data_IF_158086379963
#
_entry.id   IF_158086379963
#
_cell.length_a   1.000
_cell.length_b   1.000
_cell.length_c   1.000
_cell.angle_alpha   90.00
_cell.angle_beta   90.00
_cell.angle_gamma   90.00
#
_symmetry.space_group_name_H-M   'P 1'
#
loop_
_entity.id
_entity.type
_entity.pdbx_description
1 polymer ?
#
# COMPACT_ATOMS: atom_id res chain seq x y z
N UNK A 1 -3.72 -4.87 9.28
CA UNK A 1 -2.85 -3.35 9.90
C UNK A 1 -3.55 -2.17 9.26
N UNK A 2 -4.47 -1.80 8.89
CA UNK A 2 -5.09 -0.56 8.89
C UNK A 2 -5.97 0.40 9.32
N UNK A 3 -5.34 -0.05 11.38
CA UNK A 3 -5.99 -0.05 12.35
C UNK A 3 -5.36 1.33 12.94
N UNK A 4 -4.07 1.34 13.01
CA UNK A 4 -3.03 2.17 13.18
C UNK A 4 -2.47 3.34 11.85
N UNK A 5 -2.63 4.36 12.30
CA UNK A 5 -2.50 5.05 11.63
C UNK A 5 -0.67 5.96 11.45
N UNK A 6 -0.23 5.82 10.70
CA UNK A 6 1.59 6.44 10.34
C UNK A 6 1.26 8.04 10.49
N UNK A 7 1.51 8.69 11.49
CA UNK A 7 1.71 10.36 11.45
C UNK A 7 3.15 10.60 11.40
N UNK A 8 3.77 10.81 10.86
CA UNK A 8 5.04 11.30 10.53
C UNK A 8 5.39 12.46 11.25
N UNK A 9 6.56 12.25 11.73
CA UNK A 9 7.88 13.20 12.42
C UNK A 9 7.86 14.22 11.50
N UNK A 10 6.95 15.96 11.82
CA UNK A 10 7.39 16.75 10.64
C UNK A 10 8.14 18.42 11.54
N UNK A 11 8.90 19.08 11.58
CA UNK A 11 9.33 19.61 12.01
C UNK A 11 8.77 20.97 12.48
N UNK A 12 7.98 21.43 13.83
CA UNK A 12 7.12 22.30 13.77
C UNK A 12 5.28 21.87 13.86
N UNK A 13 5.07 20.77 13.62
CA UNK A 13 3.89 20.02 13.46
C UNK A 13 2.59 20.40 14.54
N UNK A 14 3.56 20.48 15.82
CA UNK A 14 2.77 20.83 16.82
C UNK A 14 2.59 22.30 17.51
N UNK A 15 2.37 23.06 16.13
CA UNK A 15 2.32 24.81 15.94
C UNK A 15 1.08 25.18 14.51
N UNK A 16 1.08 23.88 13.92
CA UNK A 16 -0.05 24.19 12.72
C UNK A 16 -1.10 24.75 13.27
N UNK A 17 -1.96 25.53 12.88
CA UNK A 17 -3.12 25.95 13.20
C UNK A 17 -4.56 25.59 12.94
N UNK A 18 -4.21 25.18 11.74
CA UNK A 18 -5.39 24.12 11.00
C UNK A 18 -5.74 22.91 11.71
N UNK A 19 -6.51 22.46 11.18
CA UNK A 19 -6.85 20.95 11.17
C UNK A 19 -5.83 20.01 10.44
N UNK A 20 -5.83 18.87 11.57
CA UNK A 20 -4.87 17.77 11.17
C UNK A 20 -5.82 16.46 10.76
N UNK A 21 -5.79 15.82 9.71
CA UNK A 21 -6.32 14.55 9.84
C UNK A 21 -5.03 13.64 8.96
N UNK A 22 -5.47 12.01 8.90
CA UNK A 22 -4.78 11.31 8.77
C UNK A 22 -5.87 10.34 7.46
N UNK A 23 -5.65 9.68 6.54
CA UNK A 23 -6.19 9.37 5.06
C UNK A 23 -8.00 8.50 6.40
N UNK A 24 -7.29 7.54 7.10
CA UNK A 24 -8.27 6.64 8.13
C UNK A 24 -9.17 7.30 8.49
N UNK A 25 -9.48 8.75 8.89
CA UNK A 25 -10.78 9.47 9.48
C UNK A 25 -11.13 10.32 8.46
N UNK A 26 -10.46 10.68 7.49
CA UNK A 26 -11.18 10.52 5.86
C UNK A 26 -12.99 9.90 5.87
N UNK A 27 -13.62 10.38 5.86
CA UNK A 27 -14.74 10.15 4.63
C UNK A 27 -15.61 10.64 4.03
N UNK A 28 -15.52 12.11 3.80
CA UNK A 28 -16.19 12.77 2.65
C UNK A 28 -15.69 13.59 2.39
N UNK A 29 -16.05 14.65 0.99
CA UNK A 29 -14.83 15.50 0.37
C UNK A 29 -15.48 16.61 1.17
N UNK A 30 -17.38 17.63 1.28
CA UNK A 30 -17.43 18.20 1.56
C UNK A 30 -17.10 18.89 3.05
N UNK A 31 -16.55 17.90 4.10
CA UNK A 31 -15.91 18.23 5.12
C UNK A 31 -14.73 19.37 4.76
N UNK A 32 -14.04 19.51 3.55
CA UNK A 32 -13.07 20.15 2.99
C UNK A 32 -13.26 21.34 2.11
N UNK A 33 -14.79 21.56 1.65
CA UNK A 33 -15.30 22.44 0.93
C UNK A 33 -13.92 24.22 1.28
N UNK A 34 -13.81 24.84 0.12
CA UNK A 34 -13.50 26.47 0.09
C UNK A 34 -12.15 26.16 1.14
N UNK A 35 -11.23 25.16 1.44
CA UNK A 35 -10.29 25.24 2.37
C UNK A 35 -9.40 24.31 1.48
N UNK A 36 -7.79 25.42 1.76
CA UNK A 36 -6.11 24.91 1.21
C UNK A 36 -5.94 23.73 1.75
N UNK A 37 -6.02 22.71 1.25
CA UNK A 37 -5.70 21.20 1.95
C UNK A 37 -4.18 20.51 1.13
N UNK A 38 -3.75 20.91 2.09
CA UNK A 38 -1.87 19.67 1.53
C UNK A 38 -2.01 18.50 2.39
N UNK A 39 -2.03 17.78 1.27
CA UNK A 39 -2.38 15.91 1.32
C UNK A 39 -0.41 15.55 1.35
N UNK A 40 -0.12 14.84 2.04
CA UNK A 40 1.46 14.05 2.23
C UNK A 40 1.15 12.68 1.96
N UNK A 41 1.44 12.43 0.94
CA UNK A 41 1.86 10.83 0.26
C UNK A 41 0.92 10.88 -1.03
N UNK A 42 1.68 10.40 -1.80
CA UNK A 42 0.79 10.00 -3.46
C UNK A 42 1.10 8.34 -3.57
N UNK A 43 0.59 7.57 -2.25
CA UNK A 43 0.19 6.03 -2.39
C UNK A 43 -0.62 6.29 -3.24
N UNK A 44 -1.78 4.88 -3.11
CA UNK A 44 -3.69 5.09 -3.29
C UNK A 44 -4.55 6.16 -3.12
N UNK A 45 -4.33 5.94 -1.69
CA UNK A 45 -4.90 6.85 -0.68
C UNK A 45 -5.03 8.54 -1.43
N UNK A 46 -3.52 8.93 -1.54
CA UNK A 46 -3.23 10.30 -1.23
C UNK A 46 -3.48 10.28 -2.77
N UNK A 47 -3.68 9.87 -3.82
CA UNK A 47 -3.79 10.37 -5.42
C UNK A 47 -5.09 10.45 -5.20
N UNK A 48 -6.32 9.36 -4.86
CA UNK A 48 -7.81 9.23 -5.01
C UNK A 48 -8.51 10.26 -4.19
N UNK A 49 -8.09 10.43 -2.98
CA UNK A 49 -8.37 11.48 -1.79
C UNK A 49 -8.17 13.04 -3.04
N UNK A 50 -7.13 13.69 -3.13
CA UNK A 50 -6.31 14.52 -4.00
C UNK A 50 -7.70 14.87 -4.82
N UNK A 51 -7.80 13.78 -5.64
CA UNK A 51 -8.67 14.13 -7.05
C UNK A 51 -10.23 14.23 -6.28
N UNK A 52 -10.36 13.70 -5.60
CA UNK A 52 -12.03 13.72 -4.69
C UNK A 52 -12.12 15.06 -4.05
N UNK A 53 -11.36 15.61 -3.46
CA UNK A 53 -10.93 17.21 -2.98
C UNK A 53 -10.93 18.10 -3.80
N UNK A 54 -10.35 17.78 -5.02
CA UNK A 54 -10.55 18.91 -5.94
C UNK A 54 -11.39 19.64 -6.26
N UNK A 55 -12.84 19.30 -6.83
CA UNK A 55 -14.17 19.60 -7.05
C UNK A 55 -15.07 20.87 -5.73
N UNK A 56 -14.19 20.14 -4.77
CA UNK A 56 -14.73 20.59 -3.11
C UNK A 56 -13.94 21.85 -2.92
N UNK A 57 -12.60 21.53 -2.56
CA UNK A 57 -11.72 22.23 -1.91
C UNK A 57 -11.08 23.57 -3.00
N UNK A 58 -10.78 24.50 -2.24
CA UNK A 58 -10.22 25.92 -2.74
C UNK A 58 -8.90 25.71 -3.56
N UNK A 59 -8.11 24.45 -3.26
CA UNK A 59 -7.10 23.63 -3.82
C UNK A 59 -6.44 22.97 -2.84
N UNK A 60 -5.96 21.87 -3.33
CA UNK A 60 -5.18 20.47 -2.76
C UNK A 60 -3.62 20.98 -3.21
N UNK A 61 -3.13 21.03 -2.70
CA UNK A 61 -1.57 20.34 -2.66
C UNK A 61 -1.31 19.56 -2.70
N UNK A 62 -0.79 18.24 -2.75
CA UNK A 62 -0.09 16.47 -3.07
C UNK A 62 1.10 16.85 -2.84
N UNK A 63 1.57 16.59 -1.45
CA UNK A 63 2.97 16.29 -1.40
C UNK A 63 3.66 15.26 -1.51
N UNK A 64 4.82 14.69 -2.23
CA UNK A 64 5.62 13.34 -2.26
C UNK A 64 6.96 13.50 -2.70
N UNK A 65 7.44 12.53 -2.07
CA UNK A 65 8.72 12.36 -2.85
C UNK A 65 9.02 11.64 -4.11
N UNK A 66 8.13 11.03 -4.60
CA UNK A 66 8.18 10.38 -5.62
C UNK A 66 8.33 11.22 -7.14
N UNK A 67 8.32 10.60 -8.22
CA UNK A 67 8.09 11.33 -9.58
C UNK A 67 7.28 11.45 -9.53
N UNK A 68 6.88 12.82 -10.32
CA UNK A 68 5.59 13.70 -10.59
C UNK A 68 4.63 12.79 -11.14
N UNK A 69 3.68 12.72 -11.29
CA UNK A 69 2.31 11.97 -11.79
C UNK A 69 2.53 12.65 -13.17
N UNK A 70 2.49 11.39 -14.57
CA UNK A 70 2.42 12.36 -15.84
C UNK A 70 0.59 12.65 -15.98
N UNK A 71 -0.05 12.27 -15.52
CA UNK A 71 -1.25 12.39 -15.65
C UNK A 71 -1.83 13.95 -15.50
N UNK A 72 -2.74 13.99 -16.50
CA UNK A 72 -3.39 15.54 -16.45
C UNK A 72 -4.06 15.64 -15.21
N UNK A 73 -4.22 16.59 -14.05
CA UNK A 73 -4.65 16.90 -13.00
C UNK A 73 -5.40 18.20 -12.73
N UNK A 74 -6.52 18.18 -12.35
CA UNK A 74 -7.63 19.16 -11.83
C UNK A 74 -6.49 20.57 -11.76
N UNK A 75 -7.40 21.97 -12.29
CA UNK A 75 -6.04 22.98 -12.41
C UNK A 75 -6.03 23.35 -10.98
N UNK A 76 -6.95 23.23 -10.16
CA UNK A 76 -6.81 23.73 -8.50
C UNK A 76 -5.73 22.86 -7.71
N UNK A 77 -5.37 21.41 -8.27
CA UNK A 77 -4.50 20.28 -7.64
C UNK A 77 -3.35 20.15 -7.93
N UNK A 78 -2.69 21.03 -7.08
CA UNK A 78 -0.82 20.89 -7.60
C UNK A 78 -0.04 19.72 -6.67
N UNK A 79 1.20 19.50 -7.33
CA UNK A 79 1.82 18.34 -6.86
C UNK A 79 2.96 19.20 -6.37
N UNK A 80 3.84 18.82 -4.76
CA UNK A 80 4.75 19.61 -4.40
C UNK A 80 5.49 18.94 -4.19
N UNK A 81 6.79 18.90 -3.60
CA UNK A 81 7.86 18.14 -3.29
C UNK A 81 7.60 17.63 -1.41
N UNK A 82 8.52 16.79 -1.22
CA UNK A 82 8.25 16.79 0.81
C UNK A 82 8.28 17.69 1.55
N UNK A 83 7.26 18.07 2.42
CA UNK A 83 7.26 19.05 3.53
C UNK A 83 8.65 18.94 4.48
N UNK A 84 9.40 20.04 4.14
CA UNK A 84 10.61 20.30 5.34
C UNK A 84 10.06 20.41 6.49
N UNK A 85 9.23 21.39 6.54
CA UNK A 85 8.63 22.29 8.34
C UNK A 85 7.83 22.68 7.89
N UNK A 86 7.06 23.23 9.25
CA UNK A 86 5.34 23.42 9.65
C UNK A 86 5.58 24.64 10.40
N UNK A 87 5.35 26.17 9.91
CA UNK A 87 5.35 27.25 11.26
C UNK A 87 4.03 27.93 10.88
N UNK A 88 3.09 27.83 12.01
CA UNK A 88 1.23 27.74 12.21
C UNK A 88 0.82 27.70 11.40
N UNK A 89 0.32 28.26 10.11
CA UNK A 89 -0.76 28.20 8.82
C UNK A 89 0.11 27.92 7.76
N UNK A 90 1.59 28.17 7.88
CA UNK A 90 2.39 28.09 6.58
C UNK A 90 2.77 26.69 6.30
N UNK A 91 3.26 25.98 5.40
CA UNK A 91 4.01 24.52 4.98
C UNK A 91 5.07 24.98 4.18
N UNK A 92 6.08 24.30 4.60
CA UNK A 92 7.39 25.07 3.72
C UNK A 92 7.74 23.23 3.30
N UNK A 93 7.99 23.52 2.14
CA UNK A 93 8.23 22.66 0.92
C UNK A 93 9.77 22.28 0.71
N UNK A 94 10.65 21.20 0.68
CA UNK A 94 12.21 21.22 0.02
C UNK A 94 12.41 21.66 -1.25
N UNK A 95 11.54 22.04 -1.78
CA UNK A 95 11.86 23.01 -2.84
C UNK A 95 12.29 24.40 -2.62
N UNK A 96 11.99 24.77 -1.35
CA UNK A 96 12.02 26.45 -0.77
C UNK A 96 10.06 27.47 -1.05
N UNK A 97 9.77 26.42 -1.64
CA UNK A 97 8.22 27.19 -1.53
C UNK A 97 7.35 27.25 -0.58
N UNK A 98 6.66 27.80 -0.24
CA UNK A 98 5.25 27.32 1.21
C UNK A 98 3.89 28.02 0.52
N UNK A 99 3.21 27.19 1.36
CA UNK A 99 1.80 27.30 1.23
C UNK A 99 1.17 28.04 2.47
N UNK A 100 0.38 28.61 2.67
CA UNK A 100 -1.04 28.67 3.95
C UNK A 100 -1.73 27.83 3.22
N UNK A 101 -2.44 26.82 4.71
CA UNK A 101 -2.78 25.64 4.87
C UNK A 101 -4.28 25.86 5.75
N UNK A 102 -5.27 25.05 5.44
CA UNK A 102 -6.32 25.30 6.79
C UNK A 102 -6.18 23.83 7.14
N UNK A 103 -5.30 22.96 5.87
CA UNK A 103 -5.94 21.31 6.50
C UNK A 103 -4.72 20.59 6.01
N UNK A 104 -4.04 19.74 6.69
CA UNK A 104 -3.11 18.48 6.55
C UNK A 104 -3.47 17.20 6.54
N UNK A 105 -3.48 16.68 5.42
CA UNK A 105 -4.02 15.09 5.51
C UNK A 105 -3.08 14.24 5.48
N UNK A 106 -2.61 13.57 6.18
CA UNK A 106 -1.89 12.63 5.88
C UNK A 106 -2.23 10.99 5.30
N UNK A 107 -1.74 10.96 4.12
CA UNK A 107 -1.66 9.55 3.53
C UNK A 107 -0.30 8.86 3.08
N UNK A 108 -0.05 8.91 4.55
CA UNK A 108 1.36 8.17 5.10
C UNK A 108 1.08 6.42 5.20
N UNK A 109 0.09 6.24 4.99
CA UNK A 109 0.02 4.68 5.26
C UNK A 109 -0.28 4.43 6.65
N UNK A 110 -0.14 2.75 6.97
CA UNK A 110 -0.23 2.66 8.66
C UNK A 110 1.04 1.30 9.12
N UNK A 111 1.19 1.14 10.56
CA UNK A 111 1.82 0.39 10.89
C UNK A 111 1.45 -0.87 11.01
N UNK A 112 2.15 -1.84 11.25
CA UNK A 112 1.89 -3.16 11.41
C UNK A 112 1.50 -3.13 13.10
N UNK A 113 0.53 -3.60 13.88
CA UNK A 113 0.73 -3.48 15.36
C UNK A 113 -0.58 -5.35 15.80
N UNK A 114 0.53 -6.06 16.18
CA UNK A 114 0.19 -7.37 16.47
C UNK A 114 0.58 -7.07 17.99
N UNK A 115 -0.23 -6.10 19.11
CA UNK A 115 -0.03 -5.99 20.55
C UNK A 115 -1.04 -6.98 21.13
N UNK A 116 -2.02 -7.55 20.63
CA UNK A 116 -2.53 -8.60 20.93
C UNK A 116 -2.37 -10.11 20.46
N UNK A 117 -0.92 -10.63 20.31
CA UNK A 117 -0.18 -11.37 20.28
C UNK A 117 0.66 -11.24 21.63
N UNK A 118 0.49 -12.53 21.90
CA UNK A 118 1.26 -12.50 23.42
C UNK A 118 3.07 -12.74 22.83
N UNK A 119 4.19 -12.07 23.41
CA UNK A 119 5.65 -11.98 23.02
C UNK A 119 6.19 -13.88 22.62
N UNK A 120 5.32 -14.88 23.67
CA UNK A 120 6.14 -16.04 23.52
C UNK A 120 5.54 -16.53 22.22
N UNK A 121 5.02 -15.87 21.15
CA UNK A 121 4.55 -16.18 19.56
C UNK A 121 5.70 -16.22 18.73
N UNK A 122 6.28 -14.86 19.07
CA UNK A 122 7.52 -14.78 18.30
C UNK A 122 7.00 -14.04 17.11
N UNK A 123 6.08 -13.35 17.07
CA UNK A 123 5.89 -12.35 15.80
C UNK A 123 5.82 -10.85 16.74
N UNK A 124 6.67 -10.08 15.68
CA UNK A 124 7.33 -8.69 16.21
C UNK A 124 7.34 -8.03 15.27
N UNK A 125 6.90 -6.83 15.64
CA UNK A 125 7.15 -5.37 14.42
C UNK A 125 8.19 -4.88 14.89
N UNK A 126 9.27 -4.86 14.62
CA UNK A 126 10.71 -4.03 14.35
C UNK A 126 10.83 -3.12 13.10
N UNK A 127 11.15 -1.62 13.66
CA UNK A 127 11.29 -0.98 12.47
C UNK A 127 10.37 -1.19 11.29
N UNK A 128 8.55 -1.52 11.66
CA UNK A 128 7.86 -1.40 10.87
C UNK A 128 8.40 -2.90 9.32
N UNK A 129 8.40 -3.54 10.24
CA UNK A 129 9.07 -5.29 9.46
C UNK A 129 8.57 -6.49 10.66
N UNK A 130 7.62 -6.98 10.06
CA UNK A 130 7.02 -8.09 10.72
C UNK A 130 8.01 -9.30 10.44
N UNK A 131 8.52 -9.91 11.96
CA UNK A 131 9.51 -10.48 11.90
C UNK A 131 8.38 -12.04 12.53
N UNK A 132 9.31 -13.34 12.17
CA UNK A 132 9.08 -14.86 12.66
C UNK A 132 8.12 -15.20 11.81
N UNK A 133 7.86 -14.89 10.47
CA UNK A 133 6.87 -15.07 9.24
C UNK A 133 7.45 -15.78 8.41
N UNK A 134 7.34 -17.18 8.45
CA UNK A 134 7.67 -17.70 7.20
C UNK A 134 6.84 -17.27 5.60
N UNK A 135 7.06 -17.14 4.48
CA UNK A 135 6.53 -16.64 3.31
C UNK A 135 5.59 -15.50 3.66
N UNK A 136 5.60 -14.71 4.42
CA UNK A 136 5.07 -13.84 5.25
C UNK A 136 3.52 -13.78 5.65
N UNK A 137 3.47 -14.91 6.36
CA UNK A 137 2.06 -16.17 6.45
C UNK A 137 2.43 -16.78 7.68
N UNK A 138 3.07 -17.73 7.90
CA UNK A 138 3.18 -18.76 9.07
C UNK A 138 3.81 -18.33 9.86
N UNK A 139 3.78 -17.97 11.22
CA UNK A 139 4.81 -18.17 12.59
C UNK A 139 5.89 -19.01 12.91
N UNK A 140 7.01 -19.16 12.64
CA UNK A 140 7.83 -20.23 12.14
C UNK A 140 8.06 -20.67 13.39
N UNK A 141 7.80 -20.29 14.88
CA UNK A 141 7.35 -20.20 16.33
C UNK A 141 6.69 -21.79 16.34
N UNK A 142 5.55 -21.58 15.39
CA UNK A 142 4.14 -21.93 16.38
C UNK A 142 3.67 -22.07 14.39
N UNK A 143 3.99 -23.06 13.67
CA UNK A 143 3.47 -23.08 12.48
C UNK A 143 1.62 -23.31 12.09
N UNK A 144 0.96 -23.61 13.19
CA UNK A 144 -0.56 -23.38 13.62
C UNK A 144 -1.04 -21.92 13.82
N UNK A 145 -0.31 -20.86 13.60
CA UNK A 145 -0.63 -19.78 13.75
C UNK A 145 0.01 -19.32 12.28
N UNK A 146 -1.04 -18.54 11.39
CA UNK A 146 -0.95 -18.25 10.13
C UNK A 146 -1.27 -16.25 10.58
N UNK A 147 -0.80 -15.60 9.61
CA UNK A 147 -1.12 -14.07 9.91
C UNK A 147 -1.66 -14.07 8.52
N UNK A 148 -2.59 -13.68 7.77
CA UNK A 148 -2.87 -13.32 6.31
C UNK A 148 -3.16 -12.02 6.32
N UNK A 149 -2.45 -11.83 5.01
CA UNK A 149 -2.36 -10.20 4.77
C UNK A 149 -1.05 -8.92 5.17
N UNK A 150 0.05 -9.98 5.16
CA UNK A 150 0.81 -9.23 5.88
C UNK A 150 1.36 -8.19 5.12
N UNK A 151 1.28 -9.10 3.36
CA UNK A 151 1.55 -8.17 2.41
C UNK A 151 1.06 -6.88 1.88
N UNK A 152 1.72 -5.62 1.22
CA UNK A 152 1.15 -4.67 1.18
C UNK A 152 1.33 -4.98 -0.61
N UNK A 153 0.91 -3.64 -1.30
CA UNK A 153 0.84 -3.52 -2.70
C UNK A 153 0.79 -4.29 -3.32
N UNK A 154 -1.05 -5.18 -3.32
CA UNK A 154 -1.39 -6.55 -3.64
C UNK A 154 -2.39 -6.12 -4.29
N UNK A 155 -2.99 -7.31 -4.89
CA UNK A 155 -4.29 -7.69 -4.97
C UNK A 155 -4.71 -8.44 -4.11
N UNK A 156 -5.79 -8.09 -3.28
CA UNK A 156 -5.84 -8.57 -1.80
C UNK A 156 -6.11 -10.07 -1.77
N UNK A 157 -7.41 -9.94 -2.75
CA UNK A 157 -8.79 -10.94 -2.18
C UNK A 157 -7.95 -12.66 -2.77
N UNK A 158 -7.21 -12.23 -4.46
CA UNK A 158 -6.61 -13.78 -4.87
C UNK A 158 -5.54 -13.95 -3.68
N UNK A 159 -4.75 -13.05 -3.52
CA UNK A 159 -3.38 -13.68 -2.48
C UNK A 159 -4.08 -13.72 -1.11
N UNK A 160 -5.01 -13.68 -0.88
CA UNK A 160 -5.79 -14.38 0.57
C UNK A 160 -6.14 -15.82 0.62
N UNK A 161 -6.75 -15.58 -0.66
CA UNK A 161 -7.39 -17.00 -0.97
C UNK A 161 -6.47 -18.33 -1.03
N UNK A 162 -5.40 -18.41 -1.42
CA UNK A 162 -3.95 -18.65 -1.90
C UNK A 162 -3.24 -18.84 -0.37
N UNK A 163 -3.02 -17.64 0.22
CA UNK A 163 -2.54 -18.23 1.48
C UNK A 163 -3.41 -19.01 2.40
N UNK A 164 -4.49 -18.82 2.37
CA UNK A 164 -5.74 -19.72 3.43
C UNK A 164 -5.82 -20.90 2.79
N UNK A 165 -5.42 -20.97 1.15
CA UNK A 165 -5.58 -22.59 0.78
C UNK A 165 -4.23 -23.33 1.37
N UNK A 166 -3.48 -22.40 1.46
CA UNK A 166 -2.13 -23.24 1.85
C UNK A 166 -2.12 -23.47 3.23
N UNK A 167 -2.53 -22.25 4.06
CA UNK A 167 -2.38 -22.67 5.84
C UNK A 167 -3.93 -23.68 5.61
N UNK A 168 -4.69 -24.17 5.07
CA UNK A 168 -5.41 -25.24 5.32
C UNK A 168 -4.63 -26.49 5.24
N UNK A 169 -3.78 -26.68 4.00
CA UNK A 169 -3.52 -27.90 3.44
C UNK A 169 -2.08 -28.31 4.72
N UNK A 170 -1.72 -27.14 5.08
CA UNK A 170 -0.63 -27.35 6.53
C UNK A 170 -1.68 -28.16 7.95
N UNK A 171 -2.25 -27.88 8.04
CA UNK A 171 -3.49 -28.40 8.75
C UNK A 171 -4.04 -29.79 8.85
N UNK A 172 -4.74 -29.70 7.46
CA UNK A 172 -4.72 -30.93 6.85
C UNK A 172 -3.53 -31.70 6.16
N UNK A 173 -2.52 -31.63 6.96
CA UNK A 173 -1.53 -32.40 7.01
C UNK A 173 -1.16 -32.66 5.60
N UNK A 174 -1.70 -32.15 4.36
CA UNK A 174 -1.54 -32.69 2.81
C UNK A 174 -0.16 -31.75 2.56
N UNK A 175 0.34 -30.56 3.52
CA UNK A 175 1.83 -29.82 2.47
C UNK A 175 2.22 -30.04 4.14
N UNK A 176 3.70 -30.68 3.95
CA UNK A 176 4.61 -30.35 5.18
C UNK A 176 5.44 -29.40 5.14
N UNK A 177 5.63 -28.44 6.00
CA UNK A 177 6.51 -27.19 6.24
C UNK A 177 7.42 -27.66 6.67
N UNK A 178 8.63 -26.75 6.21
CA UNK A 178 10.23 -27.14 6.40
C UNK A 178 10.07 -26.92 7.91
N UNK A 179 11.90 -27.12 8.39
CA UNK A 179 11.86 -26.90 9.67
C UNK A 179 12.07 -25.57 10.14
N UNK A 180 11.94 -25.42 11.34
CA UNK A 180 11.60 -24.01 12.16
C UNK A 180 13.16 -23.46 11.29
N UNK A 181 14.32 -23.83 11.63
CA UNK A 181 15.30 -23.47 11.13
C UNK A 181 15.58 -22.75 9.54
N UNK A 182 15.39 -23.81 9.05
CA UNK A 182 15.04 -23.65 7.06
C UNK A 182 14.21 -21.99 7.07
N UNK A 183 13.07 -22.18 7.97
CA UNK A 183 12.04 -21.49 7.54
C UNK A 183 12.28 -19.97 7.94
N UNK A 184 12.98 -20.04 9.15
CA UNK A 184 14.16 -18.87 9.78
C UNK A 184 14.69 -18.21 8.76
N UNK A 185 16.09 -19.33 7.86
CA UNK A 185 16.75 -18.74 7.09
C UNK A 185 16.24 -18.51 5.89
N UNK A 186 15.06 -19.10 5.29
CA UNK A 186 14.53 -18.36 3.69
C UNK A 186 13.83 -17.26 4.13
N UNK A 187 13.33 -16.82 5.33
CA UNK A 187 12.66 -15.62 5.56
C UNK A 187 14.15 -14.69 5.70
N UNK A 188 15.18 -15.01 6.01
CA UNK A 188 16.31 -13.79 6.47
C UNK A 188 16.96 -13.52 4.97
N UNK A 189 16.78 -14.20 4.02
CA UNK A 189 17.30 -14.70 2.55
C UNK A 189 16.52 -13.93 1.54
N UNK A 190 14.99 -13.92 1.90
CA UNK A 190 14.26 -12.70 1.37
C UNK A 190 14.30 -11.18 1.50
N UNK A 191 14.57 -11.27 2.74
CA UNK A 191 14.01 -9.83 3.76
C UNK A 191 16.01 -9.33 3.16
N UNK A 192 17.27 -10.03 3.03
CA UNK A 192 18.40 -9.56 2.77
C UNK A 192 18.36 -9.36 1.31
N UNK A 193 18.00 -10.40 0.17
CA UNK A 193 17.93 -10.46 -1.16
C UNK A 193 17.15 -8.77 -1.31
N UNK A 194 15.69 -8.37 -0.92
CA UNK A 194 15.17 -7.00 -0.65
C UNK A 194 15.56 -6.10 -0.54
N UNK A 195 16.85 -5.81 0.29
CA UNK A 195 17.24 -5.09 0.62
C UNK A 195 18.82 -4.55 -0.24
N UNK A 196 19.45 -5.56 -0.62
CA UNK A 196 20.33 -6.13 -1.94
C UNK A 196 19.74 -5.01 -3.27
N UNK A 197 18.44 -5.20 -3.67
CA UNK A 197 17.95 -4.65 -4.69
C UNK A 197 17.40 -3.43 -3.99
N UNK A 198 17.88 -3.03 -2.91
CA UNK A 198 17.44 -1.53 -2.70
C UNK A 198 16.05 -0.97 -1.74
N UNK A 199 15.54 -2.02 -1.87
CA UNK A 199 13.89 -1.38 -1.02
C UNK A 199 14.26 -1.47 0.73
N UNK A 200 14.05 -0.07 1.13
CA UNK A 200 14.16 0.25 2.07
C UNK A 200 13.29 -0.88 3.29
N UNK A 201 14.13 -1.08 4.36
CA UNK A 201 13.51 -1.82 5.62
C UNK A 201 11.91 -1.61 5.91
N UNK A 202 11.48 -0.75 5.75
CA UNK A 202 9.86 -0.61 6.12
C UNK A 202 9.05 -0.92 5.29
N UNK A 203 9.63 -1.66 3.61
CA UNK A 203 9.01 -1.82 2.68
C UNK A 203 9.02 -3.35 2.77
N UNK A 204 9.71 -3.95 3.53
CA UNK A 204 9.98 -5.76 3.39
C UNK A 204 9.00 -6.45 3.37
N UNK A 205 7.89 -5.78 3.49
CA UNK A 205 6.54 -6.27 3.19
C UNK A 205 6.09 -5.95 2.15
N UNK A 206 6.03 -5.44 0.76
CA UNK A 206 6.00 -4.96 -0.55
C UNK A 206 5.98 -5.44 -1.49
N UNK A 207 5.16 -6.20 -1.98
CA UNK A 207 4.92 -7.38 -2.92
C UNK A 207 5.25 -6.46 -4.24
N UNK A 208 4.53 -5.57 -5.17
CA UNK A 208 4.12 -4.90 -5.77
C UNK A 208 4.05 -6.26 -7.03
N UNK A 209 4.62 -6.13 -8.47
CA UNK A 209 4.71 -7.51 -9.35
C UNK A 209 4.85 -8.54 -9.22
N UNK A 210 5.81 -8.50 -7.93
CA UNK A 210 6.35 -9.62 -7.22
C UNK A 210 5.25 -10.67 -6.46
N UNK A 211 4.31 -10.08 -6.32
CA UNK A 211 3.02 -10.83 -5.31
C UNK A 211 2.47 -12.16 -6.26
N UNK A 212 2.87 -12.27 -7.73
CA UNK A 212 2.26 -13.07 -8.68
C UNK A 212 3.37 -14.68 -8.35
N UNK A 213 5.00 -14.33 -8.60
CA UNK A 213 5.92 -15.39 -7.74
C UNK A 213 5.59 -15.70 -7.10
N UNK A 214 4.81 -15.17 -6.01
CA UNK A 214 4.60 -15.15 -4.28
C UNK A 214 3.50 -16.19 -4.48
N UNK A 215 2.49 -15.81 -5.03
CA UNK A 215 1.33 -16.31 -5.45
C UNK A 215 0.92 -17.88 -5.31
N UNK A 216 1.99 -18.08 -7.07
CA UNK A 216 2.40 -19.45 -7.61
C UNK A 216 3.40 -20.24 -6.38
N UNK A 217 4.80 -19.72 -6.31
CA UNK A 217 5.18 -20.72 -5.09
C UNK A 217 4.16 -20.97 -3.90
N UNK A 218 3.23 -20.26 -3.47
CA UNK A 218 2.35 -20.45 -2.46
C UNK A 218 1.33 -21.86 -2.82
N UNK A 219 1.29 -21.53 -4.05
CA UNK A 219 0.30 -22.76 -4.69
C UNK A 219 0.74 -23.75 -4.79
N UNK A 220 2.25 -23.69 -5.33
CA UNK A 220 2.94 -25.46 -5.36
C UNK A 220 3.02 -25.91 -4.34
N UNK A 221 3.61 -25.00 -3.50
CA UNK A 221 3.85 -25.36 -2.00
C UNK A 221 2.43 -26.40 -1.60
N UNK A 222 1.56 -25.60 -1.37
CA UNK A 222 -0.30 -26.57 -1.66
C UNK A 222 -0.16 -27.48 -2.09
N UNK A 223 0.29 -27.30 -3.26
CA UNK A 223 -0.45 -28.27 -4.53
C UNK A 223 -1.79 -27.96 -5.34
N UNK A 224 -1.99 -26.68 -5.17
CA UNK A 224 -3.25 -26.35 -5.96
C UNK A 224 -2.93 -25.75 -6.88
N UNK A 225 -4.05 -25.51 -7.52
CA UNK A 225 -3.64 -24.36 -9.09
C UNK A 225 -3.69 -23.50 -8.31
N UNK A 226 -2.73 -22.66 -9.56
CA UNK A 226 -2.00 -21.44 -9.44
C UNK A 226 -3.03 -20.39 -10.00
N UNK A 227 -3.29 -19.41 -9.37
CA UNK A 227 -4.13 -17.99 -10.05
C UNK A 227 -4.09 -17.64 -11.59
N UNK A 228 -4.84 -17.98 -11.95
CA UNK A 228 -4.96 -17.30 -13.82
C UNK A 228 -4.16 -16.30 -14.22
N UNK A 229 -3.53 -16.23 -15.63
CA UNK A 229 -2.64 -15.35 -15.76
C UNK A 229 -2.98 -13.62 -16.23
N UNK A 230 -4.36 -13.67 -16.71
CA UNK A 230 -5.05 -12.40 -16.75
C UNK A 230 -5.25 -11.69 -14.83
N UNK A 231 -4.74 -12.10 -13.87
CA UNK A 231 -4.71 -11.29 -12.50
C UNK A 231 -3.37 -10.61 -12.51
N UNK A 232 -2.89 -11.30 -13.35
CA UNK A 232 -0.69 -10.36 -13.54
C UNK A 232 -1.48 -9.31 -14.80
N UNK A 233 -1.86 -9.65 -15.92
CA UNK A 233 -2.36 -8.77 -16.79
C UNK A 233 -3.35 -7.82 -16.47
N UNK A 234 -4.52 -7.90 -15.58
CA UNK A 234 -5.14 -6.63 -15.11
C UNK A 234 -4.83 -5.69 -14.41
N UNK A 235 -3.79 -6.60 -13.32
CA UNK A 235 -2.68 -6.14 -12.50
C UNK A 235 -2.14 -4.54 -13.29
N UNK A 236 -0.96 -5.08 -14.59
CA UNK A 236 -0.15 -4.27 -15.39
C UNK A 236 -0.98 -3.45 -15.86
N UNK A 237 -2.43 -3.69 -16.61
CA UNK A 237 -3.06 -3.03 -17.03
C UNK A 237 -3.58 -1.47 -16.62
N UNK A 238 -4.17 -1.67 -15.24
CA UNK A 238 -4.68 -1.30 -14.51
C UNK A 238 -3.77 0.05 -13.97
N UNK A 239 -2.46 -0.35 -13.83
CA UNK A 239 -1.27 -0.03 -13.46
C UNK A 239 -0.57 1.53 -14.53
N UNK A 240 -0.72 0.56 -15.63
CA UNK A 240 -0.51 1.74 -16.57
C UNK A 240 -1.03 2.79 -17.34
N UNK A 241 -3.00 2.16 -17.52
CA UNK A 241 -3.79 3.48 -17.21
C UNK A 241 -4.09 4.15 -16.07
N UNK A 242 -3.52 3.63 -14.85
CA UNK A 242 -3.49 5.01 -13.83
C UNK A 242 -2.28 5.51 -13.63
N UNK A 243 -1.08 5.44 -14.11
CA UNK A 243 -0.16 6.75 -14.61
C UNK A 243 -0.54 7.12 -15.88
N UNK A 244 -1.21 7.03 -16.12
CA UNK A 244 -1.89 7.60 -17.55
C UNK A 244 -2.60 8.67 -17.77
N UNK A 245 -3.94 7.95 -16.87
CA UNK A 245 -5.19 8.71 -17.18
C UNK A 245 -5.71 8.80 -15.97
N UNK A 246 -5.30 8.79 -14.80
CA UNK A 246 -4.93 8.85 -13.35
C UNK A 246 -6.86 9.52 -13.11
N UNK A 247 -7.44 10.70 -13.79
CA UNK A 247 -8.62 11.35 -13.73
C UNK A 247 -9.82 10.22 -14.11
N UNK A 248 -9.68 9.08 -14.63
CA UNK A 248 -10.49 8.74 -15.29
C UNK A 248 -10.11 6.81 -15.85
N UNK A 249 -9.12 6.07 -15.26
CA UNK A 249 -8.61 4.66 -15.38
C UNK A 249 -10.06 4.24 -14.80
N UNK A 250 -10.46 4.63 -13.71
CA UNK A 250 -11.52 4.01 -13.28
C UNK A 250 -12.90 3.64 -13.54
N UNK A 251 -12.99 3.92 -14.84
CA UNK A 251 -13.80 4.24 -16.25
C UNK A 251 -13.55 3.26 -16.89
N UNK A 252 -12.63 2.13 -17.16
CA UNK A 252 -12.16 1.35 -17.95
C UNK A 252 -12.95 0.04 -17.45
N UNK A 253 -13.39 -0.36 -18.05
CA UNK A 253 -14.14 -1.99 -18.55
C UNK A 253 -13.44 -3.11 -19.03
N UNK A 254 -13.18 -4.14 -18.38
CA UNK A 254 -12.35 -4.90 -18.79
C UNK A 254 -13.15 -6.89 -19.16
N UNK A 255 -12.52 -7.79 -19.76
CA UNK A 255 -13.28 -8.61 -19.39
C UNK A 255 -12.02 -9.80 -20.10
N UNK A 256 -12.15 -11.40 -20.03
CA UNK A 256 -11.35 -12.21 -20.39
C UNK A 256 -11.67 -12.74 -21.56
N UNK A 257 -11.06 -12.71 -22.36
CA UNK A 257 -11.52 -13.67 -23.69
C UNK A 257 -11.01 -14.77 -23.54
N UNK A 258 -11.26 -15.90 -24.78
CA UNK A 258 -12.07 -17.47 -24.54
C UNK A 258 -10.12 -17.64 -24.54
N UNK A 259 -9.29 -17.44 -24.79
CA UNK A 259 -8.30 -17.96 -24.48
C UNK A 259 -7.37 -17.57 -22.90
N UNK A 260 -8.26 -16.50 -21.72
CA UNK A 260 -8.33 -16.85 -21.06
C UNK A 260 -7.27 -15.12 -20.31
N UNK A 261 -7.13 -14.36 -21.57
CA UNK A 261 -6.31 -12.71 -21.42
C UNK A 261 -7.02 -11.81 -21.21
N UNK A 262 -6.48 -11.24 -20.17
CA UNK A 262 -7.33 -9.70 -19.92
C UNK A 262 -7.29 -9.04 -21.39
N UNK A 263 -8.49 -8.41 -21.22
CA UNK A 263 -8.96 -7.69 -22.74
C UNK A 263 -9.81 -6.43 -22.61
N UNK A 264 -9.16 -5.19 -22.67
CA UNK A 264 -9.78 -3.66 -22.75
C UNK A 264 -11.11 -3.55 -23.14
N UNK A 265 -12.12 -3.74 -22.65
CA UNK A 265 -13.17 -3.45 -23.69
C UNK A 265 -13.50 -1.94 -24.22
N UNK A 266 -13.70 -1.28 -23.12
CA UNK A 266 -13.84 0.01 -23.67
C UNK A 266 -13.12 1.10 -22.28
N UNK A 267 -13.27 2.21 -22.74
CA UNK A 267 -12.96 3.43 -21.94
C UNK A 267 -13.61 4.34 -21.70
N UNK A 268 -14.46 4.40 -21.15
CA UNK A 268 -14.95 5.92 -21.47
C UNK A 268 -14.62 7.52 -21.09
N UNK A 269 -14.23 8.34 -21.88
CA UNK A 269 -13.24 9.50 -21.35
C UNK A 269 -11.61 9.13 -21.36
N UNK A 270 -11.38 8.52 -22.00
CA UNK A 270 -9.42 8.25 -21.98
C UNK A 270 -9.11 9.24 -23.27
#
# INVERSE_FOLDING_TARGET
>A
HYADPLIPDIPGIETFSGQVYHSHDYRVPETFSDKVVVILGAGSSGQDIALELAPYSKWVYLSHKKPLLASKLPENLTQKPGIEKILSSSVHFNDGSLVTADVLLFCTGYNYNYSFLAPQCGVQVVDGRVTGLFKHLFCTKFPTLAVIGVCKVIVPFPMFDVQIRLFRSVLEGTCVLPSKESMDEDTENDYRKRLEEGMPHRYAHTMSSLQFNYNDDLADMAKISRLPSHYSQLYHMCHQLRRQHLTSYKNCNFDINEAGDAVLISSKNI
#
